data_IF_873300201667
#
_entry.id   IF_873300201667
#
_cell.length_a   1.000
_cell.length_b   1.000
_cell.length_c   1.000
_cell.angle_alpha   90.00
_cell.angle_beta   90.00
_cell.angle_gamma   90.00
#
_symmetry.space_group_name_H-M   'P 1'
#
loop_
_entity.id
_entity.type
_entity.pdbx_description
1 polymer ?
#
# COMPACT_ATOMS: atom_id res chain seq x y z
N UNK A 1 -4.32 -8.66 19.36
CA UNK A 1 -3.55 -8.03 18.42
C UNK A 1 -4.03 -8.35 17.04
N UNK A 2 -4.54 -7.62 16.31
CA UNK A 2 -4.92 -7.13 15.11
C UNK A 2 -3.98 -7.91 13.82
N UNK A 3 -4.64 -8.47 13.11
CA UNK A 3 -3.64 -8.74 11.49
C UNK A 3 -2.42 -7.93 11.46
N UNK A 4 -2.62 -6.48 10.84
CA UNK A 4 -2.33 -5.21 11.01
C UNK A 4 -1.43 -5.24 12.28
N UNK A 5 -1.75 -5.36 13.78
CA UNK A 5 -0.81 -4.97 14.49
C UNK A 5 0.60 -6.24 14.40
N UNK A 6 0.05 -6.98 13.94
CA UNK A 6 1.07 -8.52 14.16
C UNK A 6 2.19 -8.01 12.83
N UNK A 7 1.37 -6.96 12.04
CA UNK A 7 2.33 -7.40 10.96
C UNK A 7 3.09 -6.23 11.11
N UNK A 8 3.25 -4.95 11.32
CA UNK A 8 3.42 -4.11 12.08
C UNK A 8 4.64 -4.26 12.98
N UNK A 9 4.76 -4.94 14.09
CA UNK A 9 5.57 -5.66 14.79
C UNK A 9 6.31 -6.25 13.74
N UNK A 10 6.25 -7.33 12.70
CA UNK A 10 7.28 -7.82 12.30
C UNK A 10 7.90 -7.10 10.78
N UNK A 11 7.38 -5.64 10.88
CA UNK A 11 8.20 -4.52 9.91
C UNK A 11 9.03 -3.59 10.41
N UNK A 12 8.75 -3.74 12.13
CA UNK A 12 9.98 -2.60 12.41
C UNK A 12 11.10 -2.46 12.44
N UNK A 13 11.65 -1.15 12.00
CA UNK A 13 13.11 -0.93 11.80
C UNK A 13 13.67 -1.58 10.24
N UNK A 14 12.11 -1.86 9.62
CA UNK A 14 12.58 -2.43 8.32
C UNK A 14 12.41 -1.80 7.00
N UNK A 15 12.60 -1.71 5.62
CA UNK A 15 12.36 -0.93 4.53
C UNK A 15 10.80 -1.43 3.97
N UNK A 16 9.89 -0.72 3.98
CA UNK A 16 8.72 -1.27 3.30
C UNK A 16 8.45 0.09 2.47
N UNK A 17 7.86 -1.16 1.43
CA UNK A 17 7.14 -0.86 0.25
C UNK A 17 5.48 -0.54 0.41
N UNK A 18 4.99 0.75 -0.03
CA UNK A 18 3.84 1.22 0.06
C UNK A 18 3.26 0.62 -1.46
N UNK A 19 2.77 -0.15 -1.92
CA UNK A 19 2.75 -0.29 -3.74
C UNK A 19 0.76 -0.08 -3.98
N UNK A 20 0.83 0.70 -4.73
CA UNK A 20 -0.45 1.06 -5.41
C UNK A 20 -0.75 0.18 -6.61
N UNK A 21 -1.85 -0.19 -7.02
CA UNK A 21 -2.06 -0.28 -8.42
C UNK A 21 -1.63 0.31 -9.26
N UNK A 22 -1.27 -0.33 -10.59
CA UNK A 22 -0.59 0.65 -11.96
C UNK A 22 -1.85 2.13 -12.33
N UNK A 23 -1.16 2.96 -13.13
CA UNK A 23 -1.55 4.55 -13.24
C UNK A 23 -2.20 4.34 -11.76
N UNK A 24 -2.15 4.48 -10.47
CA UNK A 24 -2.36 5.07 -9.64
C UNK A 24 -3.31 6.12 -9.55
N UNK A 25 -4.59 6.99 -8.92
CA UNK A 25 -5.13 7.29 -9.35
C UNK A 25 -5.27 8.23 -7.64
N UNK A 26 -6.28 9.02 -7.67
CA UNK A 26 -6.18 10.47 -6.35
C UNK A 26 -6.43 9.05 -5.02
N UNK A 27 -7.35 7.92 -4.93
CA UNK A 27 -7.28 7.16 -3.85
C UNK A 27 -5.97 6.29 -3.67
N UNK A 28 -5.76 5.96 -4.68
CA UNK A 28 -4.58 4.90 -4.12
C UNK A 28 -3.38 5.83 -3.89
N UNK A 29 -3.16 7.12 -3.98
CA UNK A 29 -2.13 8.00 -3.91
C UNK A 29 -2.53 8.40 -2.98
N UNK A 30 -3.73 9.25 -2.28
CA UNK A 30 -3.57 9.94 -0.41
C UNK A 30 -3.60 8.27 0.29
N UNK A 31 -4.20 7.22 -0.50
CA UNK A 31 -3.81 6.05 1.06
C UNK A 31 -2.64 5.48 0.91
N UNK A 32 -2.01 5.36 0.04
CA UNK A 32 -0.05 5.35 -0.13
C UNK A 32 0.12 6.42 0.97
N UNK A 33 0.22 7.87 0.76
CA UNK A 33 0.76 8.42 1.36
C UNK A 33 0.40 9.00 2.89
N UNK A 34 -0.99 8.35 3.03
CA UNK A 34 -1.41 8.63 4.73
C UNK A 34 -0.76 6.99 5.43
N UNK A 35 -0.72 6.09 4.56
CA UNK A 35 0.69 5.06 5.30
C UNK A 35 1.81 5.56 5.30
N UNK A 36 2.35 6.25 4.23
CA UNK A 36 3.96 6.70 4.81
C UNK A 36 3.66 7.27 5.57
N UNK A 37 3.02 8.52 5.67
CA UNK A 37 3.09 9.14 7.17
C UNK A 37 3.41 8.84 8.47
N UNK A 38 2.19 8.27 8.51
CA UNK A 38 2.20 7.17 9.99
C UNK A 38 2.73 6.36 9.87
N UNK A 39 3.56 5.49 9.40
CA UNK A 39 4.47 4.54 9.34
C UNK A 39 6.00 5.19 9.63
N UNK A 40 6.18 6.20 8.99
CA UNK A 40 7.60 6.43 8.96
C UNK A 40 8.72 6.83 10.58
N UNK A 41 7.72 6.94 11.61
CA UNK A 41 8.51 6.76 12.89
C UNK A 41 8.24 5.53 13.61
N UNK A 42 8.02 4.39 12.48
CA UNK A 42 8.39 3.03 12.90
C UNK A 42 8.66 2.13 12.16
N UNK A 43 9.14 2.44 10.73
CA UNK A 43 9.93 1.89 9.60
C UNK A 43 10.38 2.64 8.29
N UNK A 44 11.35 1.91 7.31
CA UNK A 44 11.73 2.83 6.33
C UNK A 44 10.19 3.18 5.33
N UNK A 45 9.27 3.37 5.38
CA UNK A 45 8.26 3.58 4.09
C UNK A 45 8.64 3.81 3.03
N UNK A 46 8.88 3.57 1.43
CA UNK A 46 8.39 3.91 0.52
C UNK A 46 7.37 3.96 -0.34
N UNK A 47 7.00 5.01 -1.28
CA UNK A 47 5.73 4.91 -2.07
C UNK A 47 6.21 4.46 -3.74
N UNK A 48 5.86 3.30 -3.50
CA UNK A 48 6.51 2.31 -5.48
C UNK A 48 4.89 2.56 -6.15
N UNK A 49 5.12 3.39 -6.90
CA UNK A 49 3.99 3.06 -8.23
C UNK A 49 4.62 2.26 -9.14
N UNK A 50 4.08 1.37 -9.59
CA UNK A 50 4.09 0.46 -10.61
C UNK A 50 4.32 0.59 -11.85
N UNK A 51 3.99 1.46 -12.70
CA UNK A 51 3.87 1.81 -13.79
C UNK A 51 4.02 3.17 -14.22
N UNK A 52 2.92 3.92 -13.56
CA UNK A 52 2.89 5.64 -14.03
C UNK A 52 1.19 5.95 -12.99
N UNK A 53 1.00 7.07 -12.90
CA UNK A 53 0.35 7.76 -11.78
C UNK A 53 -0.50 8.69 -13.08
N UNK A 54 -2.14 8.45 -12.65
CA UNK A 54 -2.52 9.58 -13.33
C UNK A 54 -2.82 10.69 -13.43
N UNK A 55 -3.00 11.66 -14.38
CA UNK A 55 -2.81 13.54 -13.99
C UNK A 55 -3.36 14.09 -13.04
N UNK A 56 -4.61 13.69 -12.60
CA UNK A 56 -4.95 14.42 -11.24
C UNK A 56 -4.21 13.76 -9.80
N UNK A 57 -4.02 12.90 -9.89
CA UNK A 57 -3.21 12.43 -8.63
C UNK A 57 -1.51 12.61 -8.59
N UNK A 58 -1.05 12.94 -9.30
CA UNK A 58 0.15 13.26 -10.21
C UNK A 58 -0.22 15.26 -9.60
N UNK A 59 -0.93 15.74 -10.48
CA UNK A 59 -0.97 17.14 -9.66
C UNK A 59 -0.92 17.51 -8.08
N UNK A 60 -1.86 16.39 -7.12
CA UNK A 60 -2.35 16.06 -5.93
C UNK A 60 -0.80 16.34 -5.37
N UNK A 61 0.07 15.55 -5.68
CA UNK A 61 1.47 14.69 -5.10
C UNK A 61 1.79 15.90 -5.16
N UNK A 62 2.41 16.72 -6.20
CA UNK A 62 3.20 17.66 -6.87
C UNK A 62 2.85 18.70 -5.55
N UNK A 63 1.35 19.26 -5.62
CA UNK A 63 0.70 20.23 -4.66
C UNK A 63 1.14 19.83 -3.26
N UNK A 64 0.98 18.26 -2.63
CA UNK A 64 1.49 18.21 -1.09
C UNK A 64 2.61 17.71 -0.85
N UNK A 65 3.05 17.59 -2.59
CA UNK A 65 4.74 17.06 -2.03
C UNK A 65 5.08 15.74 -1.46
N UNK A 66 3.77 14.84 -2.03
CA UNK A 66 4.06 13.31 -1.56
C UNK A 66 5.03 13.02 -2.12
N UNK A 67 6.06 12.16 -1.55
CA UNK A 67 6.90 11.45 -1.93
C UNK A 67 6.66 10.01 -2.68
N UNK A 68 7.26 9.64 -4.10
CA UNK A 68 6.93 8.54 -5.02
C UNK A 68 7.81 8.33 -5.82
N UNK A 69 7.94 7.16 -6.04
CA UNK A 69 8.91 6.69 -6.96
C UNK A 69 8.08 5.60 -8.16
N UNK A 70 8.25 6.30 -9.69
CA UNK A 70 7.81 4.64 -10.35
C UNK A 70 8.76 3.46 -11.36
N UNK A 71 8.55 2.12 -11.01
CA UNK A 71 9.25 1.37 -11.45
C UNK A 71 10.60 1.20 -10.83
N UNK A 72 10.66 1.44 -9.55
CA UNK A 72 12.22 1.23 -8.92
C UNK A 72 12.15 -0.14 -8.71
N UNK A 73 13.42 -1.01 -8.25
CA UNK A 73 13.26 -2.44 -7.80
C UNK A 73 12.68 -2.56 -6.22
N UNK A 74 11.39 -2.90 -6.41
CA UNK A 74 10.73 -2.78 -5.37
C UNK A 74 11.51 -4.54 -4.21
N UNK A 75 11.56 -4.91 -5.17
CA UNK A 75 12.08 -6.32 -4.64
C UNK A 75 13.34 -6.23 -3.46
N UNK A 76 14.20 -5.03 -3.28
CA UNK A 76 15.06 -4.70 -2.26
C UNK A 76 14.58 -4.22 -1.18
N UNK A 77 13.12 -4.04 -1.06
CA UNK A 77 12.28 -3.72 0.22
C UNK A 77 12.29 -5.35 1.11
N UNK A 78 12.42 -5.17 2.49
CA UNK A 78 11.93 -6.08 3.38
C UNK A 78 10.34 -6.75 3.88
N UNK A 79 9.54 -5.56 3.31
CA UNK A 79 7.92 -5.90 2.96
C UNK A 79 7.22 -5.22 2.23
N UNK A 80 5.74 -5.49 2.15
CA UNK A 80 5.32 -4.54 1.76
C UNK A 80 3.71 -4.19 2.04
N UNK A 81 2.91 -3.21 1.45
CA UNK A 81 1.55 -2.89 1.94
C UNK A 81 0.97 -2.89 0.47
N UNK A 82 0.30 -3.57 -0.06
CA UNK A 82 -0.45 -3.41 -1.45
C UNK A 82 -1.57 -2.48 -0.90
N UNK A 83 -2.52 -1.75 -1.93
CA UNK A 83 -2.91 -0.26 -1.41
C UNK A 83 -3.96 -0.23 -2.50
N UNK A 84 -5.27 0.21 -2.22
CA UNK A 84 -6.03 0.09 -3.32
C UNK A 84 -5.80 -1.29 -4.77
N UNK A 85 -5.57 -2.27 -4.40
CA UNK A 85 -5.81 -3.72 -5.01
C UNK A 85 -5.68 -5.01 -4.23
N UNK A 86 -6.12 -5.61 -5.04
CA UNK A 86 -6.42 -7.06 -4.77
C UNK A 86 -6.15 -8.14 -5.62
N UNK A 87 -5.64 -8.02 -6.69
CA UNK A 87 -5.23 -8.57 -7.70
C UNK A 87 -4.15 -8.51 -8.34
N UNK A 88 -3.14 -9.47 -8.39
CA UNK A 88 -2.20 -9.48 -9.17
C UNK A 88 -1.52 -8.48 -10.49
N UNK A 89 -2.54 -8.52 -11.01
CA UNK A 89 -2.40 -7.92 -12.72
C UNK A 89 -2.34 -6.75 -12.65
N UNK A 90 -2.89 -6.08 -11.67
CA UNK A 90 -3.13 -4.41 -11.12
C UNK A 90 -1.81 -4.16 -10.80
N UNK A 91 -0.56 -5.08 -10.32
CA UNK A 91 0.83 -4.24 -10.29
C UNK A 91 1.67 -4.72 -11.76
N UNK A 92 0.61 -4.79 -12.92
CA UNK A 92 1.49 -4.57 -14.37
C UNK A 92 3.18 -5.50 -13.87
N UNK A 93 3.85 -4.65 -14.63
CA UNK A 93 5.33 -5.65 -14.59
C UNK A 93 5.91 -5.66 -13.62
N UNK A 94 5.49 -4.90 -12.46
CA UNK A 94 6.21 -4.56 -11.32
C UNK A 94 5.69 -6.17 -10.24
N UNK A 95 4.66 -6.92 -10.44
CA UNK A 95 4.00 -7.81 -9.96
C UNK A 95 4.60 -9.01 -10.39
N UNK A 96 5.50 -9.38 -11.53
CA UNK A 96 6.52 -10.21 -11.42
C UNK A 96 7.60 -10.27 -10.99
N UNK A 97 7.96 -8.80 -10.42
CA UNK A 97 9.61 -9.06 -9.87
C UNK A 97 9.44 -8.78 -8.54
N UNK A 98 8.34 -8.80 -7.89
CA UNK A 98 7.81 -8.96 -6.38
C UNK A 98 8.20 -10.46 -5.44
N UNK A 99 9.01 -10.59 -4.43
CA UNK A 99 9.33 -11.76 -3.73
C UNK A 99 8.23 -11.82 -3.14
N UNK A 100 6.86 -12.42 -3.31
CA UNK A 100 5.32 -12.49 -2.43
C UNK A 100 5.67 -13.74 -1.60
N UNK A 101 6.74 -13.62 -0.81
CA UNK A 101 6.88 -14.66 0.35
C UNK A 101 7.59 -13.90 1.25
N UNK A 102 7.72 -12.80 1.08
CA UNK A 102 8.00 -11.23 1.96
C UNK A 102 7.12 -11.23 2.90
N UNK A 103 7.54 -10.30 4.03
CA UNK A 103 5.75 -9.91 4.64
C UNK A 103 4.96 -9.06 4.08
N UNK A 104 3.78 -9.50 3.73
CA UNK A 104 2.94 -8.12 3.08
C UNK A 104 1.79 -8.30 3.63
N UNK A 105 1.26 -6.86 3.66
CA UNK A 105 -0.20 -6.61 4.03
C UNK A 105 -1.15 -6.16 2.70
N UNK A 106 -2.35 -6.31 2.74
CA UNK A 106 -3.31 -6.08 2.06
C UNK A 106 -4.61 -4.93 1.62
N UNK A 107 -4.85 -3.92 1.39
CA UNK A 107 -5.68 -2.93 1.98
C UNK A 107 -6.54 -2.56 0.65
N UNK A 108 -7.87 -2.73 0.72
CA UNK A 108 -8.85 -2.83 -0.76
C UNK A 108 -10.13 -2.42 -0.54
N UNK A 109 -10.41 -1.89 -1.60
CA UNK A 109 -12.03 -1.70 -1.27
C UNK A 109 -12.98 -2.20 -2.45
N UNK A 110 -12.14 -2.96 -4.24
CA UNK A 110 -12.75 -3.02 -4.70
C UNK A 110 -13.40 -4.60 -4.71
N UNK A 111 -14.28 -5.03 -5.81
CA UNK A 111 -14.56 -6.12 -5.81
C UNK A 111 -13.87 -7.60 -5.58
N UNK A 112 -13.99 -8.83 -4.26
CA UNK A 112 -12.76 -9.05 -3.67
C UNK A 112 -12.79 -10.04 -5.11
N UNK A 113 -11.11 -10.06 -5.60
CA UNK A 113 -11.19 -11.37 -6.32
C UNK A 113 -9.71 -11.77 -5.33
N UNK A 114 -9.40 -12.99 -5.75
CA UNK A 114 -8.46 -14.13 -4.69
C UNK A 114 -7.04 -13.55 -4.96
N UNK A 115 -6.83 -13.36 -3.51
CA UNK A 115 -5.62 -12.27 -3.08
C UNK A 115 -4.29 -13.36 -3.33
N UNK A 116 -3.39 -12.37 -3.63
CA UNK A 116 -2.15 -12.89 -3.96
C UNK A 116 -1.10 -13.13 -3.01
N UNK A 117 -1.31 -12.30 -1.62
CA UNK A 117 -0.89 -12.82 -0.52
C UNK A 117 -2.00 -13.83 0.38
N UNK A 118 -1.72 -14.41 1.56
CA UNK A 118 -2.18 -14.72 2.74
C UNK A 118 -3.16 -13.93 3.04
N UNK A 119 -4.68 -14.35 2.93
CA UNK A 119 -6.08 -13.98 3.38
C UNK A 119 -6.20 -13.32 4.61
N UNK A 120 -5.21 -13.91 5.58
CA UNK A 120 -5.57 -13.45 7.36
C UNK A 120 -4.88 -11.65 6.75
N UNK A 121 -3.81 -11.86 6.37
CA UNK A 121 -2.96 -10.34 6.31
C UNK A 121 -3.51 -9.45 5.20
N UNK A 122 -5.07 -9.66 4.54
CA UNK A 122 -6.13 -9.08 3.66
C UNK A 122 -7.11 -8.42 4.71
N UNK A 123 -7.12 -7.06 4.25
CA UNK A 123 -7.96 -6.03 5.04
C UNK A 123 -8.42 -5.26 4.05
N UNK A 124 -10.16 -6.31 3.57
CA UNK A 124 -10.73 -5.46 2.12
C UNK A 124 -12.16 -5.79 2.57
N UNK A 125 -12.75 -4.21 2.07
CA UNK A 125 -14.63 -4.34 2.41
C UNK A 125 -14.80 -3.69 1.39
N UNK A 126 -15.50 -4.40 0.09
CA UNK A 126 -16.67 -4.28 -0.97
C UNK A 126 -17.11 -2.92 -0.43
N UNK A 127 -17.74 -2.77 0.60
CA UNK A 127 -19.13 -2.00 1.27
C UNK A 127 -18.00 -0.26 1.09
N UNK A 128 -16.83 -0.23 1.38
CA UNK A 128 -16.39 1.35 1.79
C UNK A 128 -16.08 1.63 0.19
N UNK A 129 -16.06 3.00 0.34
CA UNK A 129 -15.98 4.32 -1.41
C UNK A 129 -14.87 3.96 -1.51
N UNK A 130 -13.86 4.08 -1.10
CA UNK A 130 -12.56 4.59 -1.25
C UNK A 130 -11.77 3.25 -0.42
N UNK A 131 -10.24 3.43 -0.81
CA UNK A 131 -9.32 2.14 0.27
C UNK A 131 -8.70 3.45 0.99
N UNK A 132 -8.92 5.20 0.80
CA UNK A 132 -8.69 6.16 2.20
C UNK A 132 -9.77 5.77 3.52
N UNK A 133 -10.92 5.21 3.57
CA UNK A 133 -11.23 5.06 4.63
C UNK A 133 -10.81 3.70 5.23
N UNK A 134 -10.63 2.52 4.88
CA UNK A 134 -9.89 1.49 5.00
C UNK A 134 -8.37 1.92 5.66
N UNK A 135 -7.76 3.17 5.18
CA UNK A 135 -6.43 3.54 5.97
C UNK A 135 -6.86 4.39 6.92
N UNK A 136 -7.72 5.10 7.20
CA UNK A 136 -7.93 5.99 8.16
C UNK A 136 -8.68 4.98 9.61
N UNK A 137 -9.12 3.83 9.27
CA UNK A 137 -9.46 2.99 9.93
C UNK A 137 -8.46 2.20 10.48
N UNK A 138 -7.59 1.84 9.72
CA UNK A 138 -6.55 1.00 10.50
C UNK A 138 -5.92 1.65 11.01
N UNK A 139 -4.97 3.06 10.95
CA UNK A 139 -4.50 4.09 11.80
C UNK A 139 -5.24 4.30 12.78
N UNK A 140 -6.33 4.79 13.06
CA UNK A 140 -6.88 5.31 14.42
C UNK A 140 -6.78 3.64 15.13
N UNK A 141 -7.36 2.65 14.62
CA UNK A 141 -7.27 1.43 15.56
C UNK A 141 -5.91 0.78 16.09
N UNK A 142 -4.90 1.30 15.39
CA UNK A 142 -3.37 1.49 15.78
C UNK A 142 -2.77 2.89 16.66
N UNK A 143 -3.67 3.50 16.70
CA UNK A 143 -2.77 5.05 17.03
C UNK A 143 -1.87 5.21 16.28
N UNK A 144 -1.37 5.53 14.91
CA UNK A 144 -0.43 5.88 14.42
C UNK A 144 -0.65 7.29 13.97
N UNK A 145 -1.71 7.69 15.18
CA UNK A 145 -1.58 8.88 14.93
C UNK A 145 -1.33 10.15 15.78
#
# INVERSE_FOLDING_TARGET
MSAFSKFLADVADKSLAIIPHKGADVDAICSSAALFYSLKDFCEPSIVVPEHINLEAKKLAEHFKIPYSIDIAADDFDAYIFVDLNHISMLGKLGKKLDLKKPAFLIDHHEYKKPFIKKEFCFCDEKASASAILVYKLIKENALT
#
